data_IF_212089185932
#
_entry.id   IF_212089185932
#
_cell.length_a   1.000
_cell.length_b   1.000
_cell.length_c   1.000
_cell.angle_alpha   90.00
_cell.angle_beta   90.00
_cell.angle_gamma   90.00
#
_symmetry.space_group_name_H-M   'P 1'
#
loop_
_entity.id
_entity.type
_entity.pdbx_description
1 polymer ?
#
# COMPACT_ATOMS: atom_id res chain seq x y z
N UNK A 1 -28.11 6.64 -1.23
CA UNK A 1 -28.40 5.24 0.04
C UNK A 1 -27.09 5.91 0.69
N UNK A 2 -27.08 6.29 2.13
CA UNK A 2 -26.26 7.10 2.68
C UNK A 2 -25.09 5.76 2.89
N UNK A 3 -23.47 5.78 2.80
CA UNK A 3 -22.59 5.05 3.49
C UNK A 3 -21.88 5.60 4.30
N UNK A 4 -21.66 5.04 5.38
CA UNK A 4 -20.16 5.24 6.28
C UNK A 4 -18.90 4.22 5.87
N UNK A 5 -18.07 5.15 5.51
CA UNK A 5 -16.68 4.76 5.40
C UNK A 5 -16.07 4.78 6.57
N UNK A 6 -15.52 3.79 7.11
CA UNK A 6 -14.50 3.99 8.55
C UNK A 6 -12.75 2.97 7.91
N UNK A 7 -12.06 4.30 8.84
CA UNK A 7 -10.38 4.11 7.92
C UNK A 7 -9.59 4.49 9.65
N UNK A 8 -9.03 3.71 9.71
CA UNK A 8 -7.71 3.97 11.29
C UNK A 8 -6.43 5.04 10.52
N UNK A 9 -6.66 4.49 8.70
CA UNK A 9 -5.87 5.17 7.96
C UNK A 9 -6.53 6.84 7.76
N UNK A 10 -4.81 7.97 8.08
CA UNK A 10 -5.70 9.48 7.59
C UNK A 10 -5.98 9.15 5.64
N UNK A 11 -6.76 10.59 5.61
CA UNK A 11 -6.96 10.85 4.51
C UNK A 11 -6.02 11.73 3.48
N UNK A 12 -4.89 12.46 5.17
CA UNK A 12 -3.57 12.89 4.89
C UNK A 12 -2.49 12.27 4.82
N UNK A 13 -2.51 10.71 5.22
CA UNK A 13 -1.88 10.26 5.09
C UNK A 13 -1.11 9.74 3.80
N UNK A 14 -0.01 8.80 3.22
CA UNK A 14 0.23 8.82 1.89
C UNK A 14 -0.56 7.53 1.14
N UNK A 15 -1.16 7.01 2.47
CA UNK A 15 -2.49 6.04 2.24
C UNK A 15 -3.42 6.75 1.34
N UNK A 16 -4.17 7.69 1.94
CA UNK A 16 -5.31 8.47 1.68
C UNK A 16 -5.54 8.91 0.46
N UNK A 17 -4.83 9.61 -0.21
CA UNK A 17 -4.72 9.89 -1.96
C UNK A 17 -4.34 8.94 -2.38
N UNK A 18 -3.86 7.75 -2.45
CA UNK A 18 -3.47 6.74 -3.03
C UNK A 18 -4.47 5.92 -3.01
N UNK A 19 -4.87 5.30 -1.66
CA UNK A 19 -6.04 4.30 -1.68
C UNK A 19 -7.29 4.64 -1.06
N UNK A 20 -7.28 5.63 -0.51
CA UNK A 20 -8.78 6.04 -0.19
C UNK A 20 -9.28 6.99 -0.86
N UNK A 21 -9.21 8.07 -1.38
CA UNK A 21 -9.82 8.98 -1.66
C UNK A 21 -10.45 8.60 -3.34
N UNK A 22 -9.18 7.94 -3.74
CA UNK A 22 -9.54 8.14 -5.34
C UNK A 22 -11.02 6.58 -5.28
N UNK A 23 -11.09 6.05 -4.26
CA UNK A 23 -12.28 4.50 -4.26
C UNK A 23 -13.64 5.30 -3.27
N UNK A 24 -13.45 5.91 -2.61
CA UNK A 24 -14.56 6.91 -1.87
C UNK A 24 -14.89 8.08 -2.93
N UNK A 25 -14.42 8.74 -3.66
CA UNK A 25 -14.76 9.68 -4.64
C UNK A 25 -15.83 9.02 -5.60
N UNK A 26 -15.22 7.57 -6.07
CA UNK A 26 -15.73 6.60 -7.00
C UNK A 26 -16.94 6.35 -6.59
N UNK A 27 -16.99 5.71 -4.91
CA UNK A 27 -18.40 5.53 -4.22
C UNK A 27 -19.15 6.48 -4.23
N UNK A 28 -18.90 7.97 -4.48
CA UNK A 28 -19.94 9.11 -4.03
C UNK A 28 -20.55 9.56 -5.27
N UNK A 29 -20.10 8.85 -6.63
CA UNK A 29 -20.64 9.13 -7.80
C UNK A 29 -21.72 8.54 -8.00
N UNK A 30 -21.97 7.49 -6.91
CA UNK A 30 -23.15 6.16 -7.23
C UNK A 30 -23.80 6.24 -5.81
N UNK A 31 -23.90 6.85 -5.02
CA UNK A 31 -24.33 7.29 -3.77
C UNK A 31 -24.87 8.37 -2.84
N UNK A 32 -25.95 8.86 -2.25
CA UNK A 32 -26.38 10.26 -1.81
C UNK A 32 -25.38 10.35 -1.12
N UNK A 33 -24.67 10.24 -0.58
CA UNK A 33 -23.97 10.27 0.72
C UNK A 33 -22.75 9.54 1.03
N UNK A 34 -21.35 9.84 1.13
CA UNK A 34 -20.66 9.08 1.99
C UNK A 34 -20.00 10.25 3.00
N UNK A 35 -20.48 9.32 4.57
CA UNK A 35 -19.70 10.30 5.42
C UNK A 35 -18.09 9.29 5.75
N UNK A 36 -16.99 9.76 5.73
CA UNK A 36 -15.94 9.56 6.21
C UNK A 36 -15.55 10.02 7.43
N UNK A 37 -15.06 8.32 8.75
CA UNK A 37 -14.44 8.70 9.67
C UNK A 37 -13.23 7.97 9.16
N UNK A 38 -12.27 9.28 10.13
CA UNK A 38 -10.60 8.95 9.56
C UNK A 38 -9.51 8.99 10.82
N UNK A 39 -8.54 8.82 10.59
CA UNK A 39 -8.02 9.31 12.07
C UNK A 39 -6.29 10.07 11.63
N UNK A 40 -6.72 11.59 11.92
CA UNK A 40 -5.32 12.38 11.17
C UNK A 40 -4.22 12.47 12.05
N UNK A 41 -2.90 12.65 11.61
CA UNK A 41 -1.98 13.40 11.96
C UNK A 41 -2.17 14.90 12.66
N UNK A 42 -1.86 15.28 13.61
CA UNK A 42 -2.22 16.71 14.15
C UNK A 42 -1.10 17.84 12.96
N UNK A 43 -0.55 17.45 12.89
CA UNK A 43 0.34 18.43 12.04
C UNK A 43 0.14 18.52 10.51
N UNK A 44 -0.46 16.99 9.87
CA UNK A 44 -0.77 16.93 8.58
C UNK A 44 -2.39 17.57 8.59
N UNK A 45 -3.26 17.55 9.83
CA UNK A 45 -4.40 18.32 9.58
C UNK A 45 -4.35 19.88 9.40
N UNK A 46 -3.16 20.31 10.05
CA UNK A 46 -3.38 21.60 9.96
C UNK A 46 -2.80 22.42 8.71
N UNK A 47 -1.85 21.59 8.16
CA UNK A 47 -1.98 21.98 6.61
C UNK A 47 -2.73 21.13 5.20
N UNK A 48 -2.80 20.55 5.66
CA UNK A 48 -4.07 19.96 4.84
C UNK A 48 -5.65 19.98 4.67
N UNK A 49 -6.20 20.21 5.59
CA UNK A 49 -7.00 20.26 6.03
C UNK A 49 -8.08 21.39 4.85
N UNK A 50 -8.04 22.51 4.96
CA UNK A 50 -8.52 23.40 3.90
C UNK A 50 -8.17 23.13 2.32
N UNK A 51 -7.35 22.38 1.78
CA UNK A 51 -7.23 22.14 0.55
C UNK A 51 -8.18 20.76 0.63
N UNK A 52 -7.95 19.38 1.42
CA UNK A 52 -9.07 18.60 1.35
C UNK A 52 -10.41 18.87 1.60
N UNK A 53 -10.76 19.48 2.19
CA UNK A 53 -12.30 20.51 2.07
C UNK A 53 -12.64 20.63 0.62
N UNK A 54 -11.68 21.44 0.19
CA UNK A 54 -11.82 22.43 -0.94
C UNK A 54 -12.31 21.62 -1.95
N UNK A 55 -11.24 19.91 -2.26
CA UNK A 55 -11.69 19.20 -2.91
C UNK A 55 -12.76 18.19 -2.80
N UNK A 56 -13.10 17.69 -1.52
CA UNK A 56 -14.08 16.77 -1.63
C UNK A 56 -15.37 17.43 -1.54
N UNK A 57 -15.63 19.22 -1.75
CA UNK A 57 -17.17 20.11 -2.02
C UNK A 57 -17.29 19.76 -3.37
N UNK A 58 -16.41 18.82 -3.85
CA UNK A 58 -17.10 18.70 -5.74
C UNK A 58 -17.73 16.86 -5.67
N UNK A 59 -17.95 16.65 -4.14
CA UNK A 59 -18.13 15.30 -3.90
C UNK A 59 -19.72 15.11 -2.89
N UNK A 60 -20.57 14.13 -3.33
CA UNK A 60 -21.39 13.59 -1.79
C UNK A 60 -20.51 13.25 -0.81
N UNK A 61 -19.54 13.99 -0.38
CA UNK A 61 -18.76 13.69 0.72
C UNK A 61 -18.64 14.36 2.01
N UNK A 62 -18.64 13.92 3.03
CA UNK A 62 -18.70 14.14 4.55
C UNK A 62 -17.83 14.04 5.21
N UNK A 63 -16.20 14.74 5.18
CA UNK A 63 -15.65 14.64 6.31
C UNK A 63 -15.69 14.28 7.81
N UNK A 64 -15.48 13.82 8.65
CA UNK A 64 -15.44 13.59 10.34
C UNK A 64 -13.90 12.90 10.93
N UNK A 65 -12.52 14.08 10.44
CA UNK A 65 -11.41 13.55 11.08
C UNK A 65 -11.73 13.37 12.65
N UNK A 66 -10.83 12.79 12.95
CA UNK A 66 -10.61 12.33 14.32
C UNK A 66 -8.74 12.19 14.42
N UNK A 67 -8.54 12.82 15.97
CA UNK A 67 -6.83 13.50 16.07
C UNK A 67 -6.17 11.58 16.65
N UNK A 68 -5.65 11.33 15.78
CA UNK A 68 -4.72 10.44 16.44
C UNK A 68 -3.87 10.61 17.87
N UNK A 69 -4.45 9.55 18.71
CA UNK A 69 -3.48 9.73 19.98
C UNK A 69 -1.93 9.25 20.14
N UNK A 70 -1.08 10.53 20.11
CA UNK A 70 0.65 10.13 20.11
C UNK A 70 0.79 9.98 21.74
N UNK A 71 1.85 9.05 21.78
CA UNK A 71 2.43 8.98 22.90
C UNK A 71 2.11 7.78 24.32
N UNK A 72 1.18 7.70 24.45
CA UNK A 72 -0.32 6.53 25.19
C UNK A 72 -0.25 5.69 24.87
N UNK A 73 1.26 4.83 23.78
CA UNK A 73 1.22 3.43 23.35
C UNK A 73 -0.22 2.70 23.43
N UNK A 74 -0.33 1.85 23.88
CA UNK A 74 -1.32 1.02 23.83
C UNK A 74 -2.60 1.63 24.69
N UNK A 75 -2.89 2.64 25.69
CA UNK A 75 -3.79 3.24 25.93
C UNK A 75 -4.12 4.65 25.24
N UNK A 76 -3.37 4.88 24.26
CA UNK A 76 -3.71 5.59 23.01
C UNK A 76 -4.59 5.23 22.24
N UNK A 77 -4.50 3.44 21.51
CA UNK A 77 -5.23 3.11 20.85
C UNK A 77 -6.56 2.75 21.17
N UNK A 78 -6.80 2.19 22.44
CA UNK A 78 -7.81 2.08 23.23
C UNK A 78 -8.76 3.21 23.02
N UNK A 79 -8.25 4.54 23.42
CA UNK A 79 -8.70 6.29 23.52
C UNK A 79 -9.50 6.09 21.74
N UNK A 80 -8.15 6.06 20.79
CA UNK A 80 -8.71 6.18 19.40
C UNK A 80 -9.99 5.32 19.15
N UNK A 81 -9.98 4.14 19.38
CA UNK A 81 -11.02 3.00 19.31
C UNK A 81 -12.04 3.28 19.72
N UNK A 82 -12.28 3.84 21.23
CA UNK A 82 -13.63 4.93 21.59
C UNK A 82 -13.97 5.38 21.18
N UNK A 83 -13.14 6.23 20.56
CA UNK A 83 -13.41 7.77 19.86
C UNK A 83 -14.43 7.48 18.55
N UNK A 84 -13.53 6.31 17.73
CA UNK A 84 -14.49 5.88 16.69
C UNK A 84 -15.93 5.64 17.21
N UNK A 85 -15.76 4.49 18.15
CA UNK A 85 -17.10 4.18 18.24
C UNK A 85 -17.60 4.83 18.17
N UNK A 86 -17.81 6.41 19.40
CA UNK A 86 -18.58 7.08 19.56
C UNK A 86 -19.04 7.90 18.52
N UNK A 87 -18.16 8.41 17.47
CA UNK A 87 -18.14 8.85 16.55
C UNK A 87 -18.89 7.93 15.24
N UNK A 88 -18.62 7.37 15.40
CA UNK A 88 -19.97 6.08 14.66
C UNK A 88 -20.99 6.25 14.82
N UNK A 89 -21.41 5.74 16.56
CA UNK A 89 -22.71 5.97 16.59
C UNK A 89 -23.12 7.70 16.71
N UNK A 90 -22.68 8.42 17.11
CA UNK A 90 -23.40 9.97 16.54
C UNK A 90 -23.52 10.08 15.52
N UNK A 91 -22.79 9.23 14.35
CA UNK A 91 -23.33 9.47 12.54
C UNK A 91 -24.73 8.48 12.54
N UNK A 92 -24.74 7.41 13.09
CA UNK A 92 -25.80 6.69 13.09
C UNK A 92 -27.19 7.34 13.58
N UNK A 93 -26.81 8.38 14.16
CA UNK A 93 -28.50 8.95 14.92
C UNK A 93 -28.75 10.07 14.24
N UNK A 94 -27.60 10.74 13.31
CA UNK A 94 -27.79 11.75 12.30
C UNK A 94 -28.24 11.58 11.13
N UNK A 95 -27.65 10.26 10.58
CA UNK A 95 -27.84 9.60 9.26
C UNK A 95 -28.43 8.39 8.87
N UNK A 96 -29.59 7.96 8.07
CA UNK A 96 -30.02 6.68 7.95
C UNK A 96 -28.66 6.07 7.14
N UNK A 97 -28.00 5.19 7.40
CA UNK A 97 -26.84 4.49 7.27
C UNK A 97 -27.30 3.18 6.70
N UNK A 98 -27.45 2.80 5.65
CA UNK A 98 -27.08 1.43 5.03
C UNK A 98 -26.34 0.58 4.40
N UNK A 99 -25.24 1.44 4.56
CA UNK A 99 -24.14 -0.09 4.33
C UNK A 99 -22.77 1.08 5.21
N UNK A 100 -22.20 0.60 5.93
CA UNK A 100 -20.86 0.43 6.41
C UNK A 100 -19.66 -0.43 5.38
N UNK A 101 -18.51 0.40 5.13
CA UNK A 101 -17.30 0.20 4.53
C UNK A 101 -16.14 0.24 5.53
N UNK A 102 -16.18 -0.64 5.97
CA UNK A 102 -15.06 -0.57 7.09
C UNK A 102 -13.87 -1.16 6.67
N UNK A 103 -12.22 -0.08 6.86
CA UNK A 103 -11.08 -0.56 6.27
C UNK A 103 -10.17 -1.22 7.45
N UNK A 104 -10.33 -2.43 6.87
CA UNK A 104 -9.38 -3.31 8.12
C UNK A 104 -9.95 -3.44 9.23
N UNK A 105 -8.77 -4.40 10.22
CA UNK A 105 -9.71 -5.15 11.09
C UNK A 105 -10.18 -3.94 12.65
N UNK A 106 -9.40 -2.50 13.08
CA UNK A 106 -9.97 -1.83 13.94
C UNK A 106 -11.44 -1.07 13.40
N UNK A 107 -11.46 -0.70 12.15
CA UNK A 107 -12.16 0.22 11.73
C UNK A 107 -13.82 -1.39 11.60
N UNK A 108 -13.86 -2.47 10.99
CA UNK A 108 -14.29 -2.79 10.91
C UNK A 108 -15.12 -3.55 12.33
N UNK A 109 -14.68 -3.47 13.54
CA UNK A 109 -15.07 -4.17 14.60
C UNK A 109 -16.10 -2.66 14.77
N UNK A 110 -16.05 -1.64 14.59
CA UNK A 110 -16.73 -0.94 14.72
C UNK A 110 -17.70 -0.70 13.69
N UNK A 111 -17.49 -1.05 12.44
CA UNK A 111 -18.35 -1.37 11.72
C UNK A 111 -19.37 -2.52 12.08
N UNK A 112 -18.98 -3.47 12.70
CA UNK A 112 -20.14 -4.60 13.52
C UNK A 112 -20.76 -4.15 14.30
N UNK A 113 -20.10 -3.08 15.22
CA UNK A 113 -21.22 -2.15 15.94
C UNK A 113 -22.59 -2.03 15.64
N UNK A 114 -21.83 -0.90 14.39
CA UNK A 114 -22.64 -0.06 13.60
C UNK A 114 -24.17 -0.82 13.10
N UNK A 115 -23.60 -2.10 12.30
CA UNK A 115 -24.42 -3.18 11.82
C UNK A 115 -25.55 -3.48 12.54
N UNK A 116 -25.01 -3.93 13.95
CA UNK A 116 -25.80 -4.24 15.24
C UNK A 116 -26.97 -3.41 15.33
N UNK A 117 -26.67 -1.85 16.05
CA UNK A 117 -27.49 -0.99 16.15
C UNK A 117 -28.61 -0.60 14.67
N UNK A 118 -27.94 -0.40 13.53
CA UNK A 118 -28.60 -0.17 12.47
C UNK A 118 -29.33 -1.12 11.67
N UNK A 119 -28.96 -2.13 11.34
CA UNK A 119 -28.93 -3.34 10.42
C UNK A 119 -28.94 -2.81 9.21
N UNK A 120 -27.76 -2.05 9.19
CA UNK A 120 -26.61 -1.65 7.92
C UNK A 120 -25.83 -2.86 7.34
N UNK A 121 -25.91 -2.92 5.94
CA UNK A 121 -24.72 -4.10 5.69
C UNK A 121 -23.16 -3.53 5.94
N UNK A 122 -22.37 -4.66 6.42
CA UNK A 122 -20.94 -4.69 6.74
C UNK A 122 -20.47 -5.04 5.34
N UNK A 123 -19.64 -3.92 4.97
CA UNK A 123 -18.54 -4.69 3.93
C UNK A 123 -17.35 -4.32 5.00
N UNK A 124 -16.47 -5.40 4.97
CA UNK A 124 -15.15 -5.70 5.99
C UNK A 124 -13.89 -5.54 4.33
N UNK A 125 -13.69 -4.35 4.48
CA UNK A 125 -12.48 -4.37 3.32
C UNK A 125 -11.18 -4.86 4.07
N UNK A 126 -10.84 -6.05 4.10
CA UNK A 126 -10.19 -7.15 4.92
C UNK A 126 -8.69 -6.63 4.75
N UNK A 127 -7.84 -6.27 3.58
CA UNK A 127 -6.45 -5.18 3.56
C UNK A 127 -5.44 -6.24 3.70
N UNK A 128 -5.34 -7.38 3.50
CA UNK A 128 -4.67 -8.71 4.02
C UNK A 128 -4.67 -9.39 5.46
N UNK A 129 -3.80 -10.08 5.56
CA UNK A 129 -3.72 -11.06 7.03
C UNK A 129 -2.75 -10.16 7.85
N UNK A 130 -3.42 -9.06 8.28
CA UNK A 130 -2.99 -8.17 9.02
C UNK A 130 -2.28 -8.64 10.58
N UNK A 131 -2.90 -10.08 11.31
CA UNK A 131 -2.70 -10.08 12.39
C UNK A 131 -1.22 -10.97 12.22
N UNK A 132 -0.87 -11.65 11.24
CA UNK A 132 -0.20 -12.04 10.72
C UNK A 132 1.26 -11.28 10.28
N UNK A 133 0.65 -10.42 9.74
CA UNK A 133 1.37 -9.42 9.52
C UNK A 133 2.31 -8.41 10.51
N UNK A 134 1.54 -8.54 11.46
CA UNK A 134 1.97 -8.06 12.94
C UNK A 134 3.33 -8.65 13.46
N UNK A 135 3.25 -10.29 13.05
CA UNK A 135 4.04 -11.13 13.50
C UNK A 135 5.74 -10.75 12.18
N UNK A 136 5.53 -11.18 11.21
CA UNK A 136 6.32 -11.02 10.54
C UNK A 136 7.09 -9.64 10.20
N UNK A 137 6.78 -8.70 10.73
CA UNK A 137 7.15 -7.35 10.83
C UNK A 137 7.36 -7.45 12.54
N UNK A 138 7.88 -8.50 13.02
CA UNK A 138 8.47 -8.20 14.17
C UNK A 138 7.43 -7.86 15.36
N UNK A 139 6.63 -7.09 15.58
CA UNK A 139 5.71 -6.32 16.71
C UNK A 139 5.20 -7.18 17.51
N UNK A 140 4.88 -8.49 17.00
CA UNK A 140 4.27 -9.67 18.39
C UNK A 140 5.60 -10.72 17.96
N UNK A 141 6.22 -10.98 19.01
CA UNK A 141 7.38 -12.34 19.40
C UNK A 141 6.27 -13.60 19.95
N UNK A 142 5.79 -14.41 19.01
CA UNK A 142 4.78 -15.19 19.89
C UNK A 142 5.48 -16.36 20.74
N UNK A 143 6.73 -16.33 20.91
CA UNK A 143 7.76 -16.28 21.84
C UNK A 143 7.41 -16.20 23.71
N UNK A 144 6.85 -14.89 23.51
CA UNK A 144 6.46 -14.36 24.47
C UNK A 144 4.75 -14.62 24.37
N UNK A 145 4.15 -14.33 26.14
CA UNK A 145 3.00 -14.92 26.93
C UNK A 145 2.20 -14.08 26.07
N UNK A 146 2.69 -12.91 26.39
CA UNK A 146 1.31 -11.81 26.04
C UNK A 146 1.39 -11.40 24.95
N UNK A 147 1.80 -11.49 24.07
CA UNK A 147 2.16 -11.43 22.42
C UNK A 147 1.31 -12.79 21.68
N UNK A 148 1.70 -14.01 22.19
CA UNK A 148 0.84 -14.92 21.84
C UNK A 148 -0.88 -14.95 22.23
N UNK A 149 -1.00 -14.40 23.16
CA UNK A 149 -2.54 -14.43 24.19
C UNK A 149 -2.92 -13.39 23.25
N UNK A 150 -2.40 -12.30 22.61
CA UNK A 150 -2.99 -11.18 21.79
C UNK A 150 -2.95 -11.98 20.17
N UNK A 151 -1.88 -12.47 20.00
CA UNK A 151 -2.20 -13.34 18.10
C UNK A 151 -3.52 -14.43 18.60
N UNK A 152 -3.62 -14.87 19.12
CA UNK A 152 -4.79 -15.39 19.67
C UNK A 152 -6.12 -14.48 19.46
N UNK A 153 -6.10 -13.69 20.49
CA UNK A 153 -7.35 -12.91 20.60
C UNK A 153 -7.75 -12.29 19.17
N UNK A 154 -6.55 -11.83 18.67
CA UNK A 154 -6.98 -10.87 17.30
C UNK A 154 -7.19 -12.14 16.28
N UNK A 155 -7.16 -13.28 15.94
CA UNK A 155 -7.23 -14.05 15.06
C UNK A 155 -8.54 -14.59 15.28
N UNK A 156 -9.17 -14.71 16.18
CA UNK A 156 -10.39 -14.54 17.00
C UNK A 156 -11.62 -13.62 16.49
N UNK A 157 -10.99 -12.22 16.35
CA UNK A 157 -11.51 -11.45 16.34
C UNK A 157 -12.13 -11.21 14.90
N UNK A 158 -10.55 -11.75 13.97
CA UNK A 158 -10.88 -11.73 12.59
C UNK A 158 -11.44 -12.66 12.07
N UNK A 159 -11.50 -14.38 12.39
CA UNK A 159 -12.56 -14.62 12.27
C UNK A 159 -14.08 -14.21 12.46
N UNK A 160 -14.24 -13.87 13.70
CA UNK A 160 -16.04 -12.55 13.79
C UNK A 160 -15.89 -12.19 12.93
N UNK A 161 -15.26 -11.19 12.68
CA UNK A 161 -15.60 -10.15 11.16
C UNK A 161 -16.19 -10.76 9.85
N UNK A 162 -14.87 -12.17 9.15
CA UNK A 162 -15.16 -12.89 8.42
C UNK A 162 -16.67 -13.12 8.30
N UNK A 163 -16.86 -14.32 9.65
CA UNK A 163 -18.50 -14.77 9.62
C UNK A 163 -19.77 -13.61 9.35
N UNK A 164 -19.54 -12.39 10.50
CA UNK A 164 -20.27 -11.51 10.45
C UNK A 164 -20.50 -10.18 9.47
N UNK A 165 -19.50 -10.06 8.47
CA UNK A 165 -20.05 -9.15 7.22
C UNK A 165 -20.69 -9.81 6.24
N UNK A 166 -21.81 -8.80 5.82
CA UNK A 166 -22.35 -9.23 4.59
C UNK A 166 -21.11 -9.26 3.64
N UNK A 167 -20.59 -8.87 3.41
CA UNK A 167 -19.50 -9.22 2.53
C UNK A 167 -17.86 -8.46 2.60
N UNK A 168 -16.93 -9.33 1.87
CA UNK A 168 -15.55 -9.11 2.52
C UNK A 168 -14.81 -8.79 1.01
N UNK A 169 -13.92 -7.66 1.13
CA UNK A 169 -13.03 -7.51 -0.03
C UNK A 169 -11.95 -7.44 0.35
N UNK A 170 -10.91 -8.51 -0.75
CA UNK A 170 -9.74 -8.71 -0.37
C UNK A 170 -8.56 -8.44 -1.29
N UNK A 171 -7.42 -8.25 -1.16
CA UNK A 171 -6.71 -7.34 -2.38
C UNK A 171 -6.00 -8.61 -3.69
N UNK A 172 -6.33 -9.61 -3.30
CA UNK A 172 -5.42 -10.78 -4.24
C UNK A 172 -6.34 -12.10 -4.33
N UNK A 173 -6.30 -12.70 -5.21
CA UNK A 173 -6.75 -14.21 -5.54
C UNK A 173 -6.22 -14.93 -4.83
N UNK A 174 -5.12 -15.18 -4.66
CA UNK A 174 -4.09 -16.23 -3.56
C UNK A 174 -4.46 -15.84 -2.47
N UNK A 175 -5.23 -14.93 -1.67
CA UNK A 175 -6.10 -14.63 -0.10
C UNK A 175 -7.45 -15.23 -0.05
N UNK A 176 -7.72 -15.94 -1.52
CA UNK A 176 -9.35 -16.15 -1.41
C UNK A 176 -9.41 -17.37 -0.78
N UNK A 177 -9.08 -18.09 -0.60
CA UNK A 177 -8.87 -19.60 -0.27
C UNK A 177 -8.48 -19.51 1.26
N UNK A 178 -8.16 -19.26 1.60
CA UNK A 178 -7.52 -18.42 3.06
C UNK A 178 -8.10 -17.76 3.82
N UNK A 179 -9.53 -16.85 3.44
CA UNK A 179 -10.32 -15.98 4.12
C UNK A 179 -11.35 -16.87 4.34
N UNK A 180 -11.72 -17.17 3.01
CA UNK A 180 -12.59 -18.89 2.86
C UNK A 180 -12.59 -19.85 4.38
N UNK A 181 -11.04 -20.76 4.41
CA UNK A 181 -10.82 -20.99 5.22
C UNK A 181 -11.01 -20.24 6.76
N UNK A 182 -10.63 -19.32 6.97
CA UNK A 182 -10.05 -18.72 8.47
C UNK A 182 -11.76 -18.14 8.61
N UNK A 183 -12.85 -17.46 7.65
CA UNK A 183 -14.16 -17.15 8.28
C UNK A 183 -15.31 -18.07 8.25
N UNK A 184 -14.81 -19.82 7.53
CA UNK A 184 -15.93 -20.56 6.57
C UNK A 184 -16.99 -20.00 6.17
N UNK A 185 -16.44 -18.98 5.19
CA UNK A 185 -17.61 -18.48 4.61
C UNK A 185 -17.34 -18.81 3.03
N UNK A 186 -18.64 -18.51 2.21
CA UNK A 186 -19.04 -18.88 0.82
C UNK A 186 -18.03 -17.73 0.29
N UNK A 187 -17.48 -17.92 -0.87
CA UNK A 187 -16.81 -17.50 -2.29
C UNK A 187 -17.47 -16.49 -2.66
N UNK A 188 -18.88 -16.72 -3.12
CA UNK A 188 -19.80 -15.50 -3.53
C UNK A 188 -19.90 -14.20 -2.36
N UNK A 189 -19.16 -14.32 -1.24
CA UNK A 189 -19.22 -13.00 -0.17
C UNK A 189 -18.35 -12.29 -0.20
N UNK A 190 -16.92 -12.76 -1.39
CA UNK A 190 -15.93 -12.22 -1.36
C UNK A 190 -15.34 -11.80 -3.07
N UNK A 191 -15.17 -10.51 -2.84
CA UNK A 191 -14.56 -9.55 -3.98
C UNK A 191 -13.32 -9.38 -3.95
N UNK A 192 -12.29 -9.71 -5.08
CA UNK A 192 -10.60 -9.42 -5.04
C UNK A 192 -11.14 -7.88 -5.71
N UNK A 193 -10.62 -6.98 -4.95
CA UNK A 193 -9.94 -5.66 -5.54
C UNK A 193 -8.56 -4.94 -5.44
N UNK A 194 -7.85 -5.29 -5.85
CA UNK A 194 -6.61 -5.03 -5.87
C UNK A 194 -6.24 -3.64 -5.87
N UNK A 195 -5.03 -3.09 -5.40
CA UNK A 195 -4.47 -1.89 -5.37
C UNK A 195 -4.40 -1.39 -7.07
N UNK A 196 -4.92 -0.21 -7.28
CA UNK A 196 -5.29 0.63 -8.66
C UNK A 196 -4.38 1.35 -8.61
N UNK A 197 -3.69 2.52 -9.74
CA UNK A 197 -4.01 3.34 -10.20
C UNK A 197 -4.40 4.38 -10.40
N UNK A 198 -4.88 5.61 -10.41
CA UNK A 198 -5.30 6.59 -11.02
C UNK A 198 -4.44 7.01 -12.70
N UNK A 199 -5.08 6.31 -13.71
CA UNK A 199 -4.38 6.77 -14.82
C UNK A 199 -4.40 8.38 -15.20
N UNK A 200 -5.11 8.86 -15.15
CA UNK A 200 -4.87 10.42 -14.60
C UNK A 200 -3.67 11.15 -13.93
N UNK A 201 -3.53 10.74 -12.73
CA UNK A 201 -2.43 10.78 -12.46
C UNK A 201 -1.08 10.16 -12.67
N UNK A 202 -1.13 9.42 -13.06
CA UNK A 202 0.03 8.22 -13.84
C UNK A 202 -0.57 7.94 -14.99
N UNK A 203 -0.24 9.04 -16.02
CA UNK A 203 -0.64 8.94 -17.34
C UNK A 203 1.11 7.98 -18.36
N UNK A 204 0.71 7.38 -19.23
CA UNK A 204 1.55 6.53 -20.10
C UNK A 204 2.62 7.77 -20.47
N UNK A 205 3.77 7.38 -20.09
CA UNK A 205 4.88 7.76 -20.07
C UNK A 205 5.54 7.70 -21.71
N UNK A 206 6.33 8.88 -21.96
CA UNK A 206 6.75 9.19 -23.75
C UNK A 206 8.46 9.23 -23.46
N UNK A 207 8.77 9.34 -24.90
CA UNK A 207 10.15 9.42 -24.91
C UNK A 207 10.64 11.11 -24.26
N UNK A 208 9.71 12.02 -24.47
CA UNK A 208 10.06 13.28 -24.30
C UNK A 208 10.03 13.40 -22.74
N UNK A 209 8.77 12.67 -22.18
CA UNK A 209 9.00 12.47 -20.52
C UNK A 209 9.97 12.08 -19.53
N UNK A 210 10.53 10.82 -20.23
CA UNK A 210 11.68 9.89 -20.66
C UNK A 210 13.09 10.64 -20.12
N UNK A 211 12.82 11.71 -21.01
CA UNK A 211 14.16 12.95 -21.23
C UNK A 211 14.61 14.03 -20.50
N UNK A 212 13.01 14.48 -20.44
CA UNK A 212 13.21 15.40 -19.23
C UNK A 212 13.32 15.33 -17.80
N UNK A 213 12.73 14.28 -17.42
CA UNK A 213 13.22 13.47 -16.09
C UNK A 213 14.27 13.27 -16.00
N UNK A 214 15.33 12.64 -16.76
CA UNK A 214 16.56 12.59 -17.07
C UNK A 214 17.50 13.43 -16.72
N UNK A 215 17.08 14.39 -17.52
CA UNK A 215 17.84 15.99 -17.52
C UNK A 215 17.57 16.67 -16.00
N UNK A 216 16.44 16.63 -15.59
CA UNK A 216 16.24 16.91 -13.92
C UNK A 216 16.74 16.44 -13.19
N UNK A 217 17.33 15.41 -13.35
CA UNK A 217 17.92 14.55 -12.03
C UNK A 217 19.31 14.38 -12.50
N UNK A 218 19.81 14.81 -13.66
CA UNK A 218 21.13 14.46 -13.91
C UNK A 218 21.59 13.65 -14.72
N UNK A 219 20.79 12.42 -14.73
CA UNK A 219 21.16 11.07 -15.35
C UNK A 219 21.39 10.87 -16.86
N UNK A 220 22.19 10.05 -17.66
CA UNK A 220 22.79 10.61 -18.82
C UNK A 220 20.78 10.08 -19.52
N UNK A 221 20.97 10.64 -20.80
CA UNK A 221 19.83 10.39 -21.43
C UNK A 221 19.47 8.86 -22.03
N UNK A 222 20.62 8.26 -22.41
CA UNK A 222 21.05 7.29 -22.90
C UNK A 222 21.52 6.09 -21.99
N UNK A 223 21.67 6.90 -20.41
CA UNK A 223 22.07 5.49 -19.46
C UNK A 223 20.39 4.53 -18.96
N UNK A 224 20.66 3.16 -19.10
CA UNK A 224 19.77 2.96 -18.39
C UNK A 224 19.71 2.91 -17.41
N UNK A 225 18.39 2.60 -16.74
CA UNK A 225 17.83 2.91 -15.36
C UNK A 225 17.46 2.30 -14.43
N UNK A 226 17.90 1.06 -13.69
CA UNK A 226 17.17 0.72 -12.60
C UNK A 226 16.34 1.67 -11.31
N UNK A 227 15.08 1.15 -11.01
CA UNK A 227 14.01 2.05 -10.51
C UNK A 227 14.18 1.76 -9.22
N UNK A 228 13.72 1.95 -8.03
CA UNK A 228 12.90 1.80 -6.39
C UNK A 228 11.94 2.67 -6.24
N UNK A 229 11.13 2.21 -5.67
CA UNK A 229 10.01 3.68 -5.27
C UNK A 229 9.38 2.96 -3.77
N UNK A 230 9.20 3.67 -3.03
CA UNK A 230 9.17 3.16 -1.62
C UNK A 230 10.23 3.65 -0.04
N UNK A 231 9.48 3.26 0.82
CA UNK A 231 9.90 3.19 2.28
C UNK A 231 10.95 2.22 2.20
N UNK A 232 11.75 2.76 3.14
CA UNK A 232 13.12 1.64 3.40
C UNK A 232 13.08 1.06 4.32
N UNK A 233 12.83 -0.46 4.89
CA UNK A 233 12.64 -1.01 6.25
C UNK A 233 12.61 -2.75 5.88
N UNK A 234 12.57 -3.62 6.64
CA UNK A 234 12.61 -4.94 6.96
C UNK A 234 11.82 -5.64 5.81
N UNK A 235 10.50 -5.64 5.39
CA UNK A 235 9.98 -6.00 4.51
C UNK A 235 10.11 -5.66 2.80
N UNK A 236 11.35 -4.81 2.44
CA UNK A 236 11.93 -4.56 1.08
C UNK A 236 13.35 -4.85 1.52
N UNK A 237 13.36 -5.36 0.35
CA UNK A 237 15.00 -6.22 0.59
C UNK A 237 16.09 -5.59 -0.68
N UNK A 238 16.15 -4.40 -0.26
CA UNK A 238 17.18 -3.10 -0.76
C UNK A 238 18.54 -3.74 -0.95
N UNK A 239 19.06 -4.81 0.28
CA UNK A 239 20.31 -5.13 -0.45
C UNK A 239 20.17 -6.33 -1.97
N UNK A 240 18.95 -7.02 -1.57
CA UNK A 240 18.98 -7.18 -3.07
C UNK A 240 18.99 -6.48 -4.18
N UNK A 241 18.52 -5.46 -4.12
CA UNK A 241 18.32 -4.56 -5.21
C UNK A 241 19.79 -3.83 -5.58
N UNK A 242 20.51 -3.64 -4.50
CA UNK A 242 22.12 -3.24 -4.84
C UNK A 242 22.69 -4.19 -5.13
N UNK A 243 22.69 -6.04 -5.26
CA UNK A 243 23.19 -7.09 -5.88
C UNK A 243 22.67 -7.05 -6.98
N UNK A 244 21.66 -7.03 -7.48
CA UNK A 244 21.19 -7.18 -8.76
C UNK A 244 21.65 -5.47 -9.28
N UNK A 245 21.51 -4.35 -9.02
CA UNK A 245 22.55 -3.19 -9.60
C UNK A 245 23.92 -3.68 -10.08
N UNK A 246 24.71 -3.95 -8.69
CA UNK A 246 26.04 -4.55 -9.17
C UNK A 246 26.24 -5.58 -10.05
N UNK A 247 25.51 -6.43 -10.30
CA UNK A 247 25.19 -7.44 -11.77
C UNK A 247 25.13 -6.83 -12.62
N UNK A 248 24.09 -5.74 -12.81
CA UNK A 248 23.66 -4.98 -13.79
C UNK A 248 24.81 -4.21 -14.71
N UNK A 249 25.52 -3.39 -13.66
CA UNK A 249 26.92 -2.39 -13.92
C UNK A 249 27.90 -3.10 -14.66
N UNK A 250 27.94 -4.33 -14.42
CA UNK A 250 29.31 -5.61 -14.91
C UNK A 250 28.71 -5.72 -16.44
N UNK A 251 27.64 -5.90 -16.40
CA UNK A 251 27.26 -6.17 -17.92
C UNK A 251 26.91 -4.75 -18.72
N UNK A 252 26.62 -3.99 -18.41
CA UNK A 252 25.77 -2.66 -18.78
C UNK A 252 26.48 -1.21 -18.29
N UNK A 253 27.59 -1.16 -18.75
CA UNK A 253 28.47 -0.04 -18.23
C UNK A 253 27.64 1.10 -18.20
N UNK A 254 26.62 1.48 -18.90
CA UNK A 254 25.74 2.35 -18.96
C UNK A 254 24.55 2.23 -17.42
N UNK A 255 24.65 1.44 -16.87
CA UNK A 255 23.29 1.46 -15.76
C UNK A 255 23.86 1.99 -15.21
N UNK A 256 22.85 2.86 -14.75
CA UNK A 256 22.53 3.69 -13.65
C UNK A 256 21.31 3.31 -12.57
N UNK A 257 21.08 3.84 -11.27
CA UNK A 257 19.73 3.32 -10.18
C UNK A 257 19.39 4.95 -9.72
N UNK A 258 18.06 4.82 -10.05
CA UNK A 258 17.04 6.22 -9.20
C UNK A 258 16.32 5.60 -8.10
N UNK A 259 16.39 5.98 -6.85
CA UNK A 259 15.63 5.64 -6.08
C UNK A 259 14.88 6.72 -5.59
N UNK A 260 13.61 6.52 -5.49
CA UNK A 260 12.25 7.73 -4.90
C UNK A 260 11.90 7.06 -3.80
N UNK A 261 12.45 7.81 -2.27
CA UNK A 261 12.17 7.48 -1.20
C UNK A 261 12.21 8.76 -0.22
N UNK A 262 11.64 8.92 0.61
CA UNK A 262 11.53 9.80 1.94
C UNK A 262 12.46 9.14 3.04
N UNK A 263 12.73 8.08 3.05
CA UNK A 263 13.68 7.68 4.09
C UNK A 263 15.65 7.78 3.58
N UNK A 264 15.79 9.64 3.15
CA UNK A 264 17.09 9.18 2.51
C UNK A 264 18.15 8.89 3.49
N UNK A 265 18.12 9.56 4.72
CA UNK A 265 18.80 9.27 5.81
C UNK A 265 19.42 7.60 6.10
N UNK A 266 18.34 6.82 6.01
CA UNK A 266 18.11 4.99 5.78
C UNK A 266 18.42 4.62 5.14
N UNK A 267 18.58 5.38 3.62
CA UNK A 267 19.31 5.18 2.27
C UNK A 267 20.25 5.13 2.38
N UNK A 268 21.11 6.32 2.98
CA UNK A 268 22.61 6.55 2.86
C UNK A 268 23.37 5.28 3.60
N UNK A 269 22.92 5.10 4.59
CA UNK A 269 23.63 4.29 5.48
C UNK A 269 23.59 2.95 4.88
N UNK A 270 22.25 2.27 4.23
CA UNK A 270 22.49 1.26 3.45
C UNK A 270 23.66 1.51 2.13
N UNK A 271 23.44 2.22 1.20
CA UNK A 271 24.12 2.77 0.23
C UNK A 271 26.06 2.25 1.00
N UNK A 272 25.88 3.35 1.49
CA UNK A 272 27.68 3.42 2.17
C UNK A 272 28.06 1.76 2.91
N UNK A 273 27.13 0.69 2.98
CA UNK A 273 27.58 -1.00 3.82
C UNK A 273 27.36 -1.27 1.93
N UNK A 274 26.85 -1.49 1.12
CA UNK A 274 26.76 -2.43 -0.13
C UNK A 274 27.61 -1.95 -1.46
N UNK A 275 27.58 -0.37 -1.28
CA UNK A 275 28.22 0.19 -2.44
C UNK A 275 29.55 0.78 -2.51
N UNK A 276 30.43 0.76 -3.61
CA UNK A 276 31.26 1.07 -3.63
C UNK A 276 31.30 3.08 -3.72
N UNK A 277 32.36 3.75 -3.37
CA UNK A 277 31.99 5.22 -3.68
C UNK A 277 31.52 4.92 -5.84
N UNK A 278 32.31 4.54 -6.24
CA UNK A 278 32.29 4.37 -8.19
C UNK A 278 30.65 4.17 -8.05
N UNK A 279 30.56 2.84 -7.65
CA UNK A 279 28.69 2.36 -7.73
C UNK A 279 28.05 3.31 -7.30
N UNK A 280 28.22 4.35 -6.42
CA UNK A 280 27.69 5.46 -5.22
C UNK A 280 27.06 6.09 -6.12
N UNK A 281 27.97 6.79 -6.63
CA UNK A 281 28.13 7.82 -8.14
C UNK A 281 27.14 7.60 -9.59
N UNK A 282 27.05 6.17 -9.47
CA UNK A 282 25.61 6.09 -10.59
C UNK A 282 24.26 6.09 -9.69
N UNK A 283 24.19 5.94 -8.41
CA UNK A 283 23.06 5.85 -8.16
C UNK A 283 22.60 7.55 -7.97
N UNK A 284 21.54 7.97 -8.02
CA UNK A 284 20.36 8.66 -8.09
C UNK A 284 19.19 9.20 -6.87
N UNK A 285 19.53 9.74 -5.67
CA UNK A 285 18.71 9.42 -4.57
C UNK A 285 17.48 11.11 -4.58
N UNK A 286 16.13 10.70 -4.81
CA UNK A 286 14.99 11.90 -4.78
C UNK A 286 14.49 11.80 -3.51
N UNK A 287 13.82 12.42 -3.05
CA UNK A 287 12.60 12.62 -1.76
C UNK A 287 11.75 13.26 -2.63
N UNK A 288 10.37 12.38 -2.69
CA UNK A 288 9.16 13.08 -4.16
C UNK A 288 7.86 12.80 -3.16
N UNK A 289 7.67 14.02 -2.89
CA UNK A 289 5.53 13.96 -2.75
C UNK A 289 4.98 13.20 -3.84
N UNK A 290 4.09 13.12 -3.44
CA UNK A 290 2.56 12.34 -4.44
C UNK A 290 2.36 12.69 -6.08
N UNK A 291 2.97 13.75 -6.40
CA UNK A 291 2.54 14.83 -7.06
C UNK A 291 3.50 14.59 -8.04
N UNK A 292 5.10 14.74 -7.54
CA UNK A 292 6.23 14.84 -7.95
C UNK A 292 6.63 13.20 -8.77
N UNK A 293 5.86 12.07 -7.69
CA UNK A 293 6.59 10.64 -8.46
C UNK A 293 6.17 10.55 -10.20
N UNK A 294 5.25 10.85 -10.34
CA UNK A 294 4.52 10.60 -12.09
C UNK A 294 5.45 11.60 -12.85
N UNK A 295 6.38 12.51 -12.36
CA UNK A 295 7.40 13.43 -13.04
C UNK A 295 8.32 12.65 -13.48
N UNK A 296 8.70 11.47 -12.15
CA UNK A 296 10.35 11.20 -11.85
C UNK A 296 10.29 9.84 -12.42
N UNK A 297 8.90 8.90 -12.58
CA UNK A 297 8.92 7.69 -12.86
C UNK A 297 9.25 7.25 -14.26
N UNK A 298 9.16 8.56 -14.99
CA UNK A 298 9.44 8.13 -16.70
C UNK A 298 11.23 8.24 -17.04
N UNK A 299 11.69 8.44 -15.90
CA UNK A 299 13.17 8.28 -15.95
C UNK A 299 13.97 7.31 -15.98
N UNK A 300 12.70 5.99 -15.52
CA UNK A 300 13.38 4.52 -15.00
C UNK A 300 12.73 3.93 -16.12
N UNK A 301 13.86 2.82 -16.82
CA UNK A 301 13.83 1.97 -17.78
C UNK A 301 12.51 0.87 -16.91
N UNK A 302 13.47 -0.05 -15.80
CA UNK A 302 12.78 -1.32 -14.94
C UNK A 302 12.38 -0.74 -13.97
N UNK A 303 11.29 -0.82 -12.81
CA UNK A 303 11.67 -0.71 -11.52
C UNK A 303 11.53 -2.09 -10.58
N UNK A 304 12.02 -2.09 -9.70
CA UNK A 304 12.38 -3.13 -8.85
C UNK A 304 11.56 -3.49 -7.86
N UNK A 305 11.19 -4.48 -7.52
CA UNK A 305 10.18 -4.58 -6.40
C UNK A 305 10.09 -5.46 -5.72
N UNK A 306 11.40 -5.86 -4.26
CA UNK A 306 12.19 -7.00 -3.96
C UNK A 306 11.14 -7.12 -2.69
N UNK A 307 10.55 -7.92 -2.41
CA UNK A 307 9.81 -8.01 -0.65
C UNK A 307 9.64 -8.85 -0.20
N UNK A 308 10.09 -9.36 0.97
CA UNK A 308 10.10 -10.30 1.92
C UNK A 308 8.87 -10.88 1.69
N UNK A 309 9.07 -12.22 1.50
CA UNK A 309 7.75 -13.47 0.94
C UNK A 309 7.94 -14.39 2.41
N UNK A 310 6.22 -13.53 3.16
CA UNK A 310 6.02 -14.27 4.22
C UNK A 310 4.13 -14.83 3.69
N UNK A 311 4.08 -15.77 4.87
CA UNK A 311 2.64 -16.07 4.62
C UNK A 311 1.57 -14.94 4.48
N UNK A 312 1.65 -13.92 5.35
CA UNK A 312 0.95 -12.68 5.31
C UNK A 312 1.19 -11.91 3.70
N UNK A 313 2.16 -12.29 2.87
CA UNK A 313 1.98 -11.36 1.88
C UNK A 313 1.03 -11.64 0.96
N UNK A 314 0.74 -13.34 0.77
CA UNK A 314 -0.26 -13.09 -0.03
C UNK A 314 -1.62 -12.35 -0.18
N UNK A 315 -1.71 -11.81 0.62
CA UNK A 315 -3.22 -11.12 0.93
C UNK A 315 -2.46 -9.52 0.38
N UNK A 316 -1.24 -9.61 0.00
CA UNK A 316 -0.89 -7.86 0.02
C UNK A 316 -0.75 -7.77 -1.62
N UNK A 317 -1.04 -6.56 -2.15
CA UNK A 317 -0.91 -6.10 -3.23
C UNK A 317 -0.02 -4.41 -3.69
N UNK A 318 1.28 -4.48 -4.05
CA UNK A 318 1.80 -3.33 -4.25
C UNK A 318 1.30 -2.06 -4.92
N UNK A 319 1.04 -0.90 -4.13
CA UNK A 319 0.20 0.46 -5.11
C UNK A 319 0.96 0.25 -6.29
N UNK A 320 2.37 0.74 -5.72
CA UNK A 320 4.19 1.30 -6.38
C UNK A 320 3.76 0.03 -8.05
N UNK A 321 3.30 -1.30 -8.14
CA UNK A 321 3.03 -1.90 -9.31
C UNK A 321 2.08 -1.19 -10.37
N UNK A 322 1.07 -0.99 -9.55
CA UNK A 322 -0.07 -0.49 -10.73
C UNK A 322 0.25 0.93 -11.19
N UNK A 323 1.02 1.58 -10.31
CA UNK A 323 1.62 2.91 -10.33
C UNK A 323 2.64 3.14 -11.77
N UNK A 324 3.87 1.93 -11.55
CA UNK A 324 4.61 1.27 -12.67
C UNK A 324 3.64 1.21 -13.91
N UNK A 325 2.77 0.37 -14.00
CA UNK A 325 1.93 -0.21 -14.90
C UNK A 325 1.37 0.47 -15.91
N UNK A 326 0.39 1.51 -15.25
CA UNK A 326 0.27 2.87 -15.48
C UNK A 326 0.90 3.98 -16.49
N UNK A 327 2.14 3.56 -16.05
CA UNK A 327 3.01 4.84 -16.64
C UNK A 327 4.12 4.09 -17.61
N UNK A 328 3.91 2.84 -18.16
CA UNK A 328 4.41 1.83 -18.96
C UNK A 328 5.19 1.69 -18.56
N UNK A 329 6.03 1.28 -17.15
CA UNK A 329 7.47 0.69 -16.89
C UNK A 329 7.16 -0.41 -16.48
N UNK A 330 8.14 -1.29 -17.16
CA UNK A 330 8.18 -2.90 -16.64
C UNK A 330 8.73 -3.11 -15.20
N UNK A 331 8.72 -4.11 -14.45
CA UNK A 331 8.90 -4.28 -13.15
C UNK A 331 9.62 -5.62 -12.88
N UNK A 332 10.63 -6.00 -12.21
CA UNK A 332 11.61 -7.01 -11.86
C UNK A 332 10.84 -7.19 -10.62
N UNK A 333 10.32 -7.91 -9.90
CA UNK A 333 9.61 -8.64 -8.59
C UNK A 333 10.04 -9.90 -8.44
N UNK A 334 10.16 -10.33 -6.83
CA UNK A 334 9.88 -11.64 -6.51
C UNK A 334 9.08 -12.34 -6.28
N UNK A 335 8.93 -13.65 -6.82
CA UNK A 335 7.90 -14.26 -6.36
C UNK A 335 7.38 -14.71 -4.87
N UNK A 336 5.97 -15.03 -4.39
CA UNK A 336 5.53 -15.15 -2.94
C UNK A 336 4.89 -14.12 -2.62
N UNK A 337 4.78 -12.37 -3.44
CA UNK A 337 3.92 -11.55 -2.99
C UNK A 337 2.77 -11.67 -3.70
N UNK A 338 1.20 -11.74 -3.08
CA UNK A 338 0.38 -11.65 -3.66
C UNK A 338 -0.20 -12.41 -5.25
N UNK A 339 -0.88 -11.48 -5.80
CA UNK A 339 -0.62 -12.17 -7.28
C UNK A 339 0.37 -11.14 -8.37
N UNK A 340 1.03 -10.63 -7.59
CA UNK A 340 2.14 -10.24 -8.54
C UNK A 340 2.46 -10.61 -9.60
N UNK A 341 3.04 -11.94 -9.78
CA UNK A 341 3.32 -13.01 -10.54
C UNK A 341 2.09 -13.15 -12.01
N UNK A 342 1.35 -13.21 -11.34
CA UNK A 342 -0.15 -13.41 -12.23
C UNK A 342 -0.24 -11.99 -13.05
N UNK A 343 -0.26 -10.91 -12.68
CA UNK A 343 -0.28 -9.30 -13.20
C UNK A 343 0.83 -9.27 -13.97
N UNK A 344 2.03 -9.65 -13.61
CA UNK A 344 3.18 -9.86 -14.55
C UNK A 344 3.08 -10.35 -15.94
N UNK A 345 2.61 -11.65 -15.47
CA UNK A 345 2.43 -12.18 -16.81
C UNK A 345 1.31 -12.00 -18.08
N UNK A 346 0.49 -11.83 -17.03
CA UNK A 346 -0.57 -11.24 -17.78
C UNK A 346 -0.46 -9.99 -18.54
N UNK A 347 -0.06 -9.39 -18.24
CA UNK A 347 0.32 -7.92 -18.65
C UNK A 347 1.61 -7.58 -19.95
N UNK A 348 2.53 -9.06 -19.80
CA UNK A 348 3.91 -8.88 -20.22
C UNK A 348 4.42 -7.75 -19.75
N UNK A 349 4.40 -7.99 -18.49
CA UNK A 349 4.55 -6.27 -17.66
C UNK A 349 6.46 -6.77 -16.86
N UNK A 350 7.30 -6.96 -17.39
CA UNK A 350 8.33 -7.56 -16.83
C UNK A 350 8.69 -8.59 -16.50
N UNK A 351 9.80 -9.45 -14.94
CA UNK A 351 9.75 -10.40 -14.88
C UNK A 351 9.68 -11.03 -13.32
N UNK A 352 9.52 -11.96 -13.14
CA UNK A 352 9.60 -12.50 -11.74
C UNK A 352 10.68 -13.28 -11.26
N UNK A 353 11.45 -13.10 -10.68
CA UNK A 353 12.48 -13.92 -10.19
C UNK A 353 12.05 -15.03 -8.61
N UNK A 354 11.95 -16.60 -8.83
CA UNK A 354 11.88 -17.38 -7.53
C UNK A 354 12.67 -17.32 -6.44
N UNK A 355 13.96 -16.89 -7.01
CA UNK A 355 15.11 -17.10 -5.67
C UNK A 355 15.53 -15.84 -6.03
N UNK A 356 16.15 -14.84 -5.11
CA UNK A 356 16.87 -14.19 -4.87
C UNK A 356 18.32 -14.68 -4.52
N UNK A 357 18.67 -15.49 -4.90
CA UNK A 357 19.91 -16.29 -5.54
C UNK A 357 20.91 -15.47 -5.90
N UNK A 358 22.34 -15.39 -5.99
CA UNK A 358 23.02 -14.79 -7.05
C UNK A 358 22.75 -15.27 -8.45
N UNK A 359 22.43 -16.37 -8.53
CA UNK A 359 22.32 -17.43 -9.92
C UNK A 359 20.52 -16.42 -10.60
N UNK A 360 19.64 -16.48 -9.33
CA UNK A 360 18.15 -16.04 -10.02
C UNK A 360 18.37 -14.51 -10.62
N UNK A 361 19.30 -13.62 -9.70
CA UNK A 361 19.56 -12.44 -10.01
C UNK A 361 19.95 -11.95 -11.17
N UNK A 362 21.42 -12.92 -11.59
CA UNK A 362 21.91 -13.12 -12.72
C UNK A 362 20.76 -13.73 -13.78
N UNK A 363 19.71 -14.18 -13.91
CA UNK A 363 18.67 -14.73 -15.17
C UNK A 363 18.59 -13.49 -14.96
N UNK A 364 18.25 -12.60 -13.72
CA UNK A 364 17.28 -11.73 -14.08
C UNK A 364 17.83 -10.29 -14.95
N UNK A 365 19.03 -9.95 -14.70
CA UNK A 365 19.82 -9.19 -15.30
C UNK A 365 20.00 -9.48 -16.77
N UNK A 366 19.86 -11.09 -17.56
CA UNK A 366 19.92 -11.43 -18.56
C UNK A 366 19.00 -11.38 -19.71
N UNK A 367 17.57 -10.94 -18.62
CA UNK A 367 16.59 -11.01 -19.02
C UNK A 367 16.16 -8.95 -19.45
N UNK A 368 16.78 -8.12 -18.75
CA UNK A 368 16.81 -6.90 -18.70
C UNK A 368 17.79 -6.61 -20.06
N UNK A 369 18.57 -7.20 -20.56
CA UNK A 369 19.08 -6.98 -21.82
C UNK A 369 18.40 -6.78 -23.14
N UNK A 370 17.36 -7.05 -23.01
CA UNK A 370 16.20 -7.06 -23.87
C UNK A 370 15.71 -5.66 -24.48
#
# INVERSE_FOLDING_TARGET
MTVLYITYDGLLDPLGPSQILPYVKGISKHQDEVVIVSFEKSERLLHGKDALLSDLRNYSITWKPLLFTKGLGFLGKLMDLSRMYLQAFLITCKYNIKVVHARAHPPAQVGLFVKRITKAKLIFDFRGLWVDERVDKGGWNLNHFFHRLQYKYYKRVERKLLIQSDHVVVLTNKVVDEVIKLGAIEQSRITVIPCCADYNHFPLSTDSHKMDARISLGIPTDAFVLGYLGSIGRMYLLDRFFHLFKLSVNVRKDCHALLITRDTSALKQLMESHLTPELSSRVHVKSASRNEVPILLPAIDVMVSFIFSTYARQGASPTKMAECFASGIPIVANSGVGDVKQFIDQLDGGWVIDSLSEDGLMEAVQNLDI
#
